data_IF_408131137176
#
_entry.id   IF_408131137176
#
_cell.length_a   1.000
_cell.length_b   1.000
_cell.length_c   1.000
_cell.angle_alpha   90.00
_cell.angle_beta   90.00
_cell.angle_gamma   90.00
#
_symmetry.space_group_name_H-M   'P 1'
#
loop_
_entity.id
_entity.type
_entity.pdbx_description
1 polymer ?
#
# COMPACT_ATOMS: atom_id res chain seq x y z
N UNK A 1 -10.39 -14.44 12.95
CA UNK A 1 -11.98 -15.07 12.69
C UNK A 1 -12.73 -15.49 11.99
N UNK A 2 -12.28 -14.89 11.03
CA UNK A 2 -13.72 -14.97 9.33
C UNK A 2 -12.99 -16.27 9.22
N UNK A 3 -11.93 -17.25 9.70
CA UNK A 3 -11.48 -18.91 9.05
C UNK A 3 -12.55 -19.34 10.21
N UNK A 4 -13.21 -18.62 11.20
CA UNK A 4 -13.67 -19.80 12.30
C UNK A 4 -15.52 -19.46 12.09
N UNK A 5 -15.72 -17.94 12.10
CA UNK A 5 -17.34 -18.04 11.76
C UNK A 5 -17.41 -16.42 10.50
N UNK A 6 -16.83 -17.12 9.50
CA UNK A 6 -17.29 -16.50 8.22
C UNK A 6 -19.16 -16.09 8.00
N UNK A 7 -19.71 -16.38 8.43
CA UNK A 7 -20.96 -16.58 8.37
C UNK A 7 -21.62 -14.91 10.00
N UNK A 8 -20.61 -14.61 10.41
CA UNK A 8 -20.73 -13.92 11.54
C UNK A 8 -22.01 -13.78 12.19
N UNK A 9 -22.09 -15.36 12.87
CA UNK A 9 -23.02 -16.00 13.57
C UNK A 9 -22.68 -15.65 15.11
N UNK A 10 -21.84 -15.26 15.48
CA UNK A 10 -21.44 -14.46 16.90
C UNK A 10 -21.52 -13.52 17.04
N UNK A 11 -21.60 -12.37 15.54
CA UNK A 11 -21.38 -10.85 15.66
C UNK A 11 -20.35 -10.15 16.05
N UNK A 12 -19.24 -10.92 15.79
CA UNK A 12 -17.83 -10.51 16.17
C UNK A 12 -17.61 -9.43 15.28
N UNK A 13 -18.17 -8.86 14.82
CA UNK A 13 -18.23 -7.42 13.94
C UNK A 13 -19.18 -7.19 13.33
N UNK A 14 -19.39 -6.06 12.67
CA UNK A 14 -20.87 -5.44 12.30
C UNK A 14 -20.50 -5.67 10.72
N UNK A 15 -21.53 -5.93 10.00
CA UNK A 15 -22.08 -6.75 9.10
C UNK A 15 -21.95 -5.21 8.14
N UNK A 16 -20.53 -5.16 7.09
CA UNK A 16 -20.90 -3.96 6.04
C UNK A 16 -22.18 -3.64 4.97
N UNK A 17 -23.07 -2.45 5.22
CA UNK A 17 -23.90 -2.54 4.45
C UNK A 17 -23.96 -0.69 4.06
N UNK A 18 -24.35 -1.25 2.71
CA UNK A 18 -24.76 0.14 1.84
C UNK A 18 -25.89 1.22 2.82
N UNK A 19 -25.87 2.27 2.80
CA UNK A 19 -26.85 2.95 3.21
C UNK A 19 -27.55 3.57 2.72
N UNK A 20 -28.78 3.68 3.47
CA UNK A 20 -30.22 3.90 2.71
C UNK A 20 -30.06 5.06 1.35
N UNK A 21 -30.96 5.37 0.47
CA UNK A 21 -30.77 6.48 -0.13
C UNK A 21 -30.81 7.59 0.23
N UNK A 22 -32.33 7.61 1.18
CA UNK A 22 -32.11 8.68 1.81
C UNK A 22 -30.87 9.14 2.61
N UNK A 23 -30.27 8.80 3.75
CA UNK A 23 -29.33 8.77 4.62
C UNK A 23 -27.60 8.91 3.76
N UNK A 24 -27.78 8.24 2.12
CA UNK A 24 -26.49 8.70 1.40
C UNK A 24 -26.54 10.04 1.36
N UNK A 25 -27.87 10.25 0.75
CA UNK A 25 -28.06 12.06 -0.20
C UNK A 25 -27.24 12.95 1.37
N UNK A 26 -28.32 12.80 2.29
CA UNK A 26 -27.90 13.29 3.54
C UNK A 26 -26.55 13.56 4.28
N UNK A 27 -25.75 12.18 4.22
CA UNK A 27 -24.50 11.87 4.28
C UNK A 27 -23.28 13.36 3.54
N UNK A 28 -23.65 12.86 2.10
CA UNK A 28 -23.34 13.92 0.93
C UNK A 28 -23.58 15.62 1.31
N UNK A 29 -24.47 16.23 1.75
CA UNK A 29 -24.89 17.08 2.00
C UNK A 29 -24.02 18.01 3.22
N UNK A 30 -24.09 16.77 4.74
CA UNK A 30 -22.99 16.95 5.64
C UNK A 30 -21.60 16.85 5.26
N UNK A 31 -21.38 16.24 5.14
CA UNK A 31 -19.91 16.19 4.11
C UNK A 31 -19.32 17.29 3.64
N UNK A 32 -20.12 17.46 2.45
CA UNK A 32 -19.58 19.49 2.12
C UNK A 32 -19.98 20.24 2.49
N UNK A 33 -20.09 20.05 4.00
CA UNK A 33 -20.88 21.12 4.78
C UNK A 33 -22.00 22.17 4.09
N UNK A 34 -22.86 21.40 2.75
CA UNK A 34 -24.38 22.24 2.20
C UNK A 34 -25.52 21.85 3.24
N UNK A 35 -25.00 21.10 4.08
CA UNK A 35 -26.65 20.61 5.14
C UNK A 35 -27.61 21.53 6.23
N UNK A 36 -28.61 21.67 5.50
CA UNK A 36 -29.40 22.44 6.16
C UNK A 36 -30.19 21.60 7.47
N UNK A 37 -29.40 21.45 8.56
CA UNK A 37 -30.78 21.29 9.49
C UNK A 37 -32.03 21.77 10.19
N UNK A 38 -32.33 23.02 9.41
CA UNK A 38 -33.79 23.61 9.64
C UNK A 38 -34.99 21.99 10.01
N UNK A 39 -35.23 22.40 11.09
CA UNK A 39 -36.42 21.23 11.23
C UNK A 39 -37.74 22.05 11.28
N UNK A 40 -38.77 20.89 11.10
CA UNK A 40 -40.21 21.40 10.58
C UNK A 40 -40.12 22.09 9.47
N UNK A 41 -41.68 22.65 9.41
CA UNK A 41 -41.72 23.08 8.21
C UNK A 41 -42.32 22.74 7.13
N UNK A 42 -42.44 23.23 5.90
CA UNK A 42 -43.40 22.63 4.50
C UNK A 42 -42.10 21.96 4.09
N UNK A 43 -42.51 20.26 3.29
CA UNK A 43 -41.67 20.01 2.33
C UNK A 43 -41.07 20.70 1.43
N UNK A 44 -39.72 20.40 0.73
CA UNK A 44 -39.28 21.12 -0.40
C UNK A 44 -39.59 20.53 -1.44
N UNK A 45 -40.01 21.36 -2.34
CA UNK A 45 -40.65 21.13 -3.81
C UNK A 45 -39.71 20.23 -4.49
N UNK A 46 -40.19 19.29 -5.02
CA UNK A 46 -39.14 18.54 -6.04
C UNK A 46 -39.36 19.28 -8.06
N UNK A 47 -38.19 19.38 -8.44
CA UNK A 47 -38.42 19.76 -10.01
C UNK A 47 -38.17 19.13 -11.09
N UNK A 48 -38.60 19.08 -11.98
CA UNK A 48 -38.35 18.00 -13.08
C UNK A 48 -38.23 18.48 -14.49
N UNK A 49 -37.07 18.26 -15.02
CA UNK A 49 -36.47 19.11 -16.10
C UNK A 49 -37.56 18.52 -17.39
N UNK A 50 -36.78 19.44 -18.75
CA UNK A 50 -37.37 18.83 -19.91
C UNK A 50 -37.15 17.29 -20.53
N UNK A 51 -36.25 16.77 -19.93
CA UNK A 51 -35.73 15.38 -20.31
C UNK A 51 -37.15 14.46 -19.40
N UNK A 52 -37.85 15.00 -18.21
CA UNK A 52 -38.60 14.52 -17.07
C UNK A 52 -37.86 13.66 -15.92
N UNK A 53 -36.93 14.34 -15.60
CA UNK A 53 -35.68 13.75 -14.89
C UNK A 53 -36.22 14.58 -13.59
N UNK A 54 -36.47 14.15 -12.32
CA UNK A 54 -36.60 14.45 -10.98
C UNK A 54 -35.82 14.84 -10.53
N UNK A 55 -35.65 16.35 -10.06
CA UNK A 55 -34.14 16.57 -9.27
C UNK A 55 -34.74 17.29 -7.82
N UNK A 56 -33.78 17.45 -7.04
CA UNK A 56 -33.75 17.66 -5.88
C UNK A 56 -32.90 18.90 -5.75
N UNK A 57 -32.14 19.74 -6.47
CA UNK A 57 -30.48 20.42 -6.41
C UNK A 57 -30.47 21.15 -6.11
N UNK A 58 -31.88 21.94 -5.71
CA UNK A 58 -32.13 23.08 -5.10
C UNK A 58 -31.93 23.29 -3.43
N UNK A 59 -32.58 21.77 -3.16
CA UNK A 59 -33.16 21.25 -1.51
C UNK A 59 -31.79 20.89 -0.61
N UNK A 60 -31.35 21.41 0.29
CA UNK A 60 -29.93 21.26 1.16
C UNK A 60 -30.69 21.07 2.33
N UNK A 61 -31.79 20.74 2.60
CA UNK A 61 -32.65 20.51 3.74
C UNK A 61 -32.42 18.41 3.76
N UNK A 62 -32.64 17.92 4.99
CA UNK A 62 -32.63 16.59 5.29
C UNK A 62 -33.65 15.88 3.88
N UNK A 63 -33.71 14.86 3.55
CA UNK A 63 -34.80 13.99 2.70
C UNK A 63 -35.71 14.07 3.48
N UNK A 64 -35.80 13.76 4.33
CA UNK A 64 -37.22 13.65 5.17
C UNK A 64 -37.88 14.71 4.91
N UNK A 65 -37.55 15.71 4.85
CA UNK A 65 -38.58 17.17 4.10
C UNK A 65 -38.66 16.96 2.76
N UNK A 66 -38.42 16.35 1.96
CA UNK A 66 -38.68 16.36 0.28
C UNK A 66 -39.91 15.87 -0.25
N UNK A 67 -40.43 16.66 -0.62
CA UNK A 67 -41.80 16.28 -1.08
C UNK A 67 -41.93 14.99 -2.22
N UNK A 68 -42.32 14.03 -1.68
CA UNK A 68 -42.51 12.97 -2.51
C UNK A 68 -43.91 12.89 -3.34
N UNK A 69 -43.63 12.58 -4.39
CA UNK A 69 -44.60 12.57 -5.44
C UNK A 69 -44.36 10.94 -5.92
N UNK A 70 -45.83 10.39 -6.14
CA UNK A 70 -45.49 8.74 -6.65
C UNK A 70 -44.98 8.86 -8.25
N UNK A 71 -45.78 9.51 -8.91
CA UNK A 71 -45.58 9.35 -10.16
C UNK A 71 -44.69 10.47 -10.53
N UNK A 72 -43.52 10.69 -9.74
CA UNK A 72 -42.27 11.33 -10.01
C UNK A 72 -41.42 11.56 -9.01
N UNK A 73 -40.71 10.22 -8.49
CA UNK A 73 -39.58 9.68 -7.74
C UNK A 73 -38.59 10.46 -7.93
N UNK A 74 -37.77 10.96 -6.92
CA UNK A 74 -36.64 11.63 -6.90
C UNK A 74 -35.50 10.89 -7.31
N UNK A 75 -35.19 11.33 -8.72
CA UNK A 75 -33.70 10.37 -9.63
C UNK A 75 -32.79 9.48 -8.56
N UNK A 76 -31.81 10.66 -7.74
CA UNK A 76 -31.10 10.15 -6.69
C UNK A 76 -31.68 8.76 -6.04
N UNK A 77 -32.51 9.39 -5.26
CA UNK A 77 -33.20 8.31 -4.15
C UNK A 77 -33.92 7.27 -5.04
N UNK A 78 -34.31 6.68 -6.46
CA UNK A 78 -34.86 5.93 -7.10
C UNK A 78 -33.52 5.31 -7.25
N UNK A 79 -32.56 5.55 -7.64
CA UNK A 79 -31.36 4.89 -8.23
C UNK A 79 -30.66 4.21 -7.24
N UNK A 80 -30.61 4.89 -5.98
CA UNK A 80 -30.08 3.91 -4.96
C UNK A 80 -30.98 3.25 -3.53
N UNK A 81 -32.02 2.97 -4.20
CA UNK A 81 -33.42 1.30 -3.86
C UNK A 81 -34.11 2.03 -3.06
N UNK A 82 -34.22 3.50 -2.89
CA UNK A 82 -35.46 4.17 -2.03
C UNK A 82 -37.02 3.79 -2.42
N UNK A 83 -37.62 3.35 -1.15
CA UNK A 83 -38.86 2.54 -1.49
C UNK A 83 -39.93 3.05 -2.57
N UNK A 84 -40.75 2.41 -2.96
CA UNK A 84 -41.43 2.74 -3.94
C UNK A 84 -42.84 3.02 -3.48
N UNK A 85 -43.20 3.92 -3.22
CA UNK A 85 -44.77 4.83 -2.10
C UNK A 85 -45.76 3.73 -2.93
N UNK A 86 -46.14 3.20 -3.60
CA UNK A 86 -47.18 2.77 -4.40
C UNK A 86 -47.69 1.41 -3.47
N UNK A 87 -46.88 0.75 -2.56
CA UNK A 87 -47.06 -0.44 -1.71
C UNK A 87 -46.38 -0.06 -0.50
N UNK A 88 -46.74 -1.32 0.20
CA UNK A 88 -46.33 -1.24 1.95
C UNK A 88 -44.80 -1.73 1.21
N UNK A 89 -43.68 -1.29 1.96
CA UNK A 89 -42.08 -2.46 2.13
C UNK A 89 -41.67 -2.83 3.13
N UNK A 90 -41.86 -3.89 3.23
CA UNK A 90 -41.35 -4.93 4.43
C UNK A 90 -40.17 -4.55 4.59
N UNK A 91 -39.28 -4.70 3.48
CA UNK A 91 -38.07 -4.97 3.19
C UNK A 91 -37.17 -3.88 2.27
N UNK A 92 -36.51 -3.14 2.83
CA UNK A 92 -35.86 -2.37 1.45
C UNK A 92 -34.66 -3.41 0.30
N UNK A 93 -35.07 -2.81 -1.20
CA UNK A 93 -34.00 -3.60 -1.48
C UNK A 93 -32.46 -3.20 -1.67
N UNK A 94 -31.49 -3.98 -2.01
CA UNK A 94 -30.04 -2.81 -1.61
C UNK A 94 -29.59 -3.68 -2.96
N UNK A 95 -29.51 -2.98 -4.04
CA UNK A 95 -28.78 -3.32 -5.26
C UNK A 95 -27.58 -2.54 -5.61
N UNK A 96 -26.43 -3.15 -6.33
CA UNK A 96 -25.34 -2.39 -6.86
C UNK A 96 -25.54 -2.73 -8.37
N UNK A 97 -25.42 -1.66 -9.12
CA UNK A 97 -25.79 -1.64 -10.56
C UNK A 97 -24.58 -0.73 -11.04
N UNK A 98 -24.67 -0.71 -12.97
CA UNK A 98 -24.12 0.71 -13.32
C UNK A 98 -24.77 2.02 -13.11
N UNK A 99 -25.97 1.95 -13.23
CA UNK A 99 -26.76 3.09 -12.51
C UNK A 99 -26.51 3.77 -11.85
N UNK A 100 -25.92 3.18 -10.54
CA UNK A 100 -25.40 4.17 -9.51
C UNK A 100 -23.97 4.57 -9.44
N UNK A 101 -22.89 3.72 -9.80
CA UNK A 101 -21.98 4.66 -10.56
C UNK A 101 -21.93 5.39 -11.76
N UNK A 102 -22.99 5.37 -12.60
CA UNK A 102 -22.97 6.62 -13.99
C UNK A 102 -23.48 7.79 -12.76
N UNK A 103 -24.48 7.59 -11.86
CA UNK A 103 -25.06 8.64 -11.28
C UNK A 103 -23.87 9.25 -9.91
N UNK A 104 -23.06 8.64 -9.50
CA UNK A 104 -21.71 9.36 -9.01
C UNK A 104 -20.57 9.73 -9.49
N UNK A 105 -20.90 9.24 -11.21
CA UNK A 105 -19.77 10.28 -11.64
C UNK A 105 -20.36 11.35 -12.45
N UNK A 106 -21.63 11.59 -12.60
CA UNK A 106 -21.97 12.22 -13.71
C UNK A 106 -23.32 13.23 -12.93
N UNK A 107 -23.58 12.84 -11.98
CA UNK A 107 -24.93 13.81 -11.31
C UNK A 107 -24.59 14.81 -11.00
N UNK A 108 -25.39 15.81 -11.78
CA UNK A 108 -25.24 17.33 -10.81
C UNK A 108 -25.31 17.64 -9.64
N UNK A 109 -25.69 17.00 -9.27
CA UNK A 109 -26.03 17.14 -7.51
C UNK A 109 -24.58 16.48 -6.84
N UNK A 110 -23.84 15.36 -7.61
CA UNK A 110 -22.89 15.14 -6.88
C UNK A 110 -22.02 15.54 -7.07
N UNK A 111 -21.26 16.25 -8.24
CA UNK A 111 -20.58 17.17 -9.01
C UNK A 111 -20.89 18.24 -7.95
N UNK A 112 -21.93 19.19 -7.49
CA UNK A 112 -21.59 20.19 -6.98
C UNK A 112 -21.38 19.89 -5.02
N UNK A 113 -21.32 18.89 -4.93
CA UNK A 113 -21.48 18.51 -3.54
C UNK A 113 -20.00 18.40 -3.11
N UNK A 114 -19.58 17.78 -4.30
CA UNK A 114 -17.86 17.24 -4.06
C UNK A 114 -17.55 19.01 -4.43
N UNK A 115 -17.71 19.70 -5.47
CA UNK A 115 -17.00 20.78 -5.32
C UNK A 115 -16.91 21.60 -3.79
N UNK A 116 -18.02 21.60 -3.67
CA UNK A 116 -18.34 22.36 -2.28
C UNK A 116 -17.49 21.63 -0.80
N UNK A 117 -17.35 19.93 -1.06
CA UNK A 117 -16.55 19.50 0.22
C UNK A 117 -14.94 19.53 -0.33
N UNK A 118 -14.71 19.78 -2.06
CA UNK A 118 -13.29 20.21 -1.95
C UNK A 118 -12.98 21.93 -1.50
N UNK A 119 -14.00 22.71 -1.38
CA UNK A 119 -13.72 24.03 -0.97
C UNK A 119 -13.46 23.92 0.63
N UNK A 120 -14.66 23.27 1.00
CA UNK A 120 -14.63 22.96 2.23
C UNK A 120 -12.92 22.59 3.08
N UNK A 121 -12.67 21.53 1.96
CA UNK A 121 -11.27 20.78 2.60
C UNK A 121 -9.97 21.53 2.21
N UNK A 122 -9.98 22.70 1.28
CA UNK A 122 -9.00 23.78 1.11
C UNK A 122 -9.13 24.79 2.33
N UNK A 123 -10.52 25.60 2.79
CA UNK A 123 -10.58 26.27 4.12
C UNK A 123 -9.87 25.68 5.12
N UNK A 124 -10.36 24.43 5.46
CA UNK A 124 -9.54 23.38 6.74
C UNK A 124 -8.55 23.34 6.94
N UNK A 125 -7.63 23.11 5.44
CA UNK A 125 -6.19 22.67 5.54
C UNK A 125 -5.57 24.09 6.08
N UNK A 126 -6.05 25.33 5.83
CA UNK A 126 -5.35 26.48 6.11
C UNK A 126 -5.38 26.67 7.42
N UNK A 127 -6.59 26.25 8.28
CA UNK A 127 -6.96 26.18 9.94
C UNK A 127 -6.10 24.86 10.16
N UNK A 128 -4.44 25.18 10.60
CA UNK A 128 -4.12 24.43 11.60
C UNK A 128 -4.04 22.83 11.93
N UNK A 129 -3.94 21.79 10.91
CA UNK A 129 -4.20 20.38 11.27
C UNK A 129 -3.50 20.10 12.80
N UNK A 130 -4.12 19.28 13.45
CA UNK A 130 -3.27 18.77 14.69
C UNK A 130 -2.49 17.31 13.98
N UNK A 131 -1.10 17.98 13.81
CA UNK A 131 -0.11 17.30 12.93
C UNK A 131 0.17 16.28 14.24
N UNK A 132 -0.26 16.49 15.32
CA UNK A 132 -0.16 14.85 16.43
C UNK A 132 -1.26 13.90 16.04
N UNK A 133 -1.67 14.17 15.05
CA UNK A 133 -2.86 12.65 14.89
C UNK A 133 -2.18 11.75 13.63
N UNK A 134 -1.12 12.30 13.13
CA UNK A 134 0.10 12.16 11.99
C UNK A 134 1.34 11.56 12.54
N UNK A 135 1.33 11.85 14.06
CA UNK A 135 2.51 11.00 14.84
C UNK A 135 2.35 9.36 14.16
N UNK A 136 3.82 9.38 13.39
CA UNK A 136 4.27 8.27 12.38
C UNK A 136 3.48 8.13 11.34
N UNK A 137 3.17 8.79 10.58
CA UNK A 137 3.14 8.80 9.59
C UNK A 137 4.13 9.70 8.49
N UNK A 138 4.69 8.94 7.98
CA UNK A 138 5.53 9.35 6.69
C UNK A 138 5.58 9.32 5.95
N UNK A 139 4.56 10.76 5.17
CA UNK A 139 4.37 10.62 3.97
C UNK A 139 5.27 11.42 3.07
N UNK A 140 6.03 10.93 1.88
CA UNK A 140 6.49 12.08 1.52
C UNK A 140 6.14 11.74 0.06
N UNK A 141 5.94 12.48 -1.09
CA UNK A 141 5.02 12.46 -2.13
C UNK A 141 5.72 12.89 -3.23
N UNK A 142 7.11 13.41 -2.93
CA UNK A 142 8.01 13.89 -4.28
C UNK A 142 8.11 12.26 -5.07
N UNK A 143 7.41 12.33 -6.13
CA UNK A 143 8.01 11.13 -6.67
C UNK A 143 9.22 10.48 -7.51
N UNK A 144 10.28 11.65 -7.04
CA UNK A 144 11.85 11.65 -6.92
C UNK A 144 12.22 11.14 -5.20
N UNK A 145 11.66 11.80 -5.02
CA UNK A 145 12.47 11.83 -3.07
C UNK A 145 11.47 10.71 -2.34
N UNK A 146 10.31 10.12 -2.59
CA UNK A 146 9.81 8.84 -2.41
C UNK A 146 10.87 7.49 -2.52
N UNK A 147 11.58 7.74 -3.26
CA UNK A 147 13.06 6.90 -3.51
C UNK A 147 14.18 7.49 -3.11
N UNK A 148 14.58 9.04 -3.28
CA UNK A 148 15.74 9.50 -3.27
C UNK A 148 15.98 9.41 -1.34
N UNK A 149 15.24 9.41 -0.27
CA UNK A 149 15.44 9.62 1.14
C UNK A 149 15.26 8.19 1.94
N UNK A 150 14.64 6.70 1.05
CA UNK A 150 14.84 5.30 1.55
C UNK A 150 15.78 4.72 1.11
N UNK A 151 16.61 4.47 1.54
CA UNK A 151 17.53 3.61 1.61
C UNK A 151 16.79 1.85 1.46
N UNK A 152 17.29 1.80 -0.26
CA UNK A 152 16.52 0.54 -0.93
C UNK A 152 16.66 -0.61 -0.25
N UNK A 153 17.19 -0.96 0.52
CA UNK A 153 17.78 -1.99 1.11
C UNK A 153 16.91 -2.70 2.56
N UNK A 154 16.72 -3.98 2.24
CA UNK A 154 16.17 -4.78 3.58
C UNK A 154 16.88 -6.46 3.90
N UNK A 155 16.97 -6.22 4.98
CA UNK A 155 17.91 -7.65 5.21
C UNK A 155 17.31 -8.19 6.21
N UNK A 156 16.76 -9.79 5.82
CA UNK A 156 15.87 -10.80 6.54
C UNK A 156 16.61 -12.05 5.84
N UNK A 157 15.39 -13.17 6.32
CA UNK A 157 15.74 -14.63 6.04
C UNK A 157 14.77 -14.93 5.18
N UNK A 158 14.75 -16.13 4.68
CA UNK A 158 13.30 -16.93 4.28
C UNK A 158 13.95 -18.04 3.06
N UNK A 159 13.34 -17.94 2.06
CA UNK A 159 12.96 -19.12 1.17
C UNK A 159 12.34 -19.03 -0.22
N UNK A 160 12.68 -19.57 -1.07
CA UNK A 160 12.41 -19.28 -2.58
C UNK A 160 11.24 -20.44 -2.21
N UNK A 161 9.28 -20.85 -2.06
CA UNK A 161 8.46 -20.97 -2.39
C UNK A 161 8.45 -21.75 -3.43
N UNK A 162 7.20 -23.18 -3.37
CA UNK A 162 6.87 -24.26 -5.00
C UNK A 162 6.21 -22.90 -6.03
N UNK A 163 6.53 -22.96 -6.80
CA UNK A 163 6.00 -21.96 -7.96
C UNK A 163 4.29 -22.67 -8.07
N UNK A 164 3.17 -21.81 -7.82
CA UNK A 164 2.07 -22.23 -8.27
C UNK A 164 2.16 -22.53 -9.70
N UNK A 165 1.22 -23.53 -10.51
CA UNK A 165 1.63 -23.57 -11.54
C UNK A 165 1.00 -22.94 -12.82
N UNK A 166 2.34 -22.33 -13.76
CA UNK A 166 2.43 -21.37 -14.72
C UNK A 166 2.68 -20.38 -14.01
N UNK A 167 3.10 -19.54 -12.83
CA UNK A 167 3.98 -18.90 -12.37
C UNK A 167 5.07 -18.30 -11.43
N UNK A 168 5.30 -17.40 -11.37
CA UNK A 168 6.68 -16.99 -10.79
C UNK A 168 6.58 -17.83 -8.95
N UNK A 169 7.63 -18.13 -8.56
CA UNK A 169 7.41 -19.07 -7.23
C UNK A 169 8.31 -17.70 -6.41
N UNK A 170 7.16 -17.24 -5.19
CA UNK A 170 7.22 -16.15 -4.61
C UNK A 170 8.47 -16.52 -3.27
N UNK A 171 9.21 -15.84 -2.99
CA UNK A 171 10.01 -15.80 -1.78
C UNK A 171 9.41 -15.50 -0.29
N UNK A 172 9.08 -16.18 0.50
CA UNK A 172 8.79 -16.13 1.77
C UNK A 172 10.24 -15.25 2.31
N UNK A 173 9.92 -14.34 2.91
CA UNK A 173 10.88 -13.57 3.56
C UNK A 173 10.80 -12.32 4.11
N UNK A 174 11.29 -12.79 5.62
CA UNK A 174 10.90 -12.15 7.14
C UNK A 174 12.22 -11.36 7.46
N UNK A 175 11.75 -10.24 7.77
CA UNK A 175 12.91 -9.38 8.83
C UNK A 175 13.55 -10.06 10.11
N UNK A 176 14.60 -9.75 9.80
CA UNK A 176 15.93 -9.85 10.78
C UNK A 176 15.03 -9.13 11.71
N UNK A 177 14.59 -9.59 13.27
CA UNK A 177 14.19 -8.68 14.17
C UNK A 177 15.66 -7.98 15.33
N UNK A 178 16.49 -8.40 14.74
CA UNK A 178 17.82 -8.31 16.04
C UNK A 178 18.56 -7.28 15.28
N UNK A 179 19.31 -6.10 15.45
CA UNK A 179 20.31 -6.03 15.18
C UNK A 179 21.86 -5.11 15.81
N UNK A 180 22.68 -6.01 16.23
CA UNK A 180 23.89 -5.20 17.17
C UNK A 180 25.40 -5.56 16.30
N UNK A 181 25.99 -4.28 16.33
CA UNK A 181 27.63 -4.77 16.07
C UNK A 181 28.05 -4.86 14.68
N UNK A 182 26.96 -4.58 13.81
CA UNK A 182 27.14 -4.19 12.45
C UNK A 182 26.03 -5.57 11.75
N UNK A 183 25.70 -6.70 12.62
CA UNK A 183 24.89 -7.97 12.20
C UNK A 183 23.31 -7.60 12.09
N UNK A 184 22.78 -8.30 11.31
CA UNK A 184 21.16 -8.66 11.49
C UNK A 184 21.16 -9.78 11.78
N UNK A 185 20.86 -10.49 13.15
CA UNK A 185 20.49 -11.75 13.18
C UNK A 185 19.23 -12.13 13.98
N UNK A 186 18.76 -13.10 14.55
CA UNK A 186 17.69 -13.37 15.38
C UNK A 186 17.56 -13.02 16.90
N UNK A 187 18.82 -12.80 17.57
CA UNK A 187 18.99 -12.50 19.02
C UNK A 187 19.80 -11.92 19.06
N UNK A 188 20.31 -11.58 20.56
CA UNK A 188 21.84 -11.13 20.82
C UNK A 188 22.92 -12.10 21.01
N UNK A 189 22.42 -13.03 21.14
CA UNK A 189 23.66 -14.40 21.03
C UNK A 189 23.34 -15.04 19.30
N UNK A 190 24.26 -15.87 19.11
CA UNK A 190 24.79 -16.83 18.03
C UNK A 190 25.73 -18.05 18.79
N UNK A 191 24.75 -18.72 18.61
CA UNK A 191 23.30 -19.15 17.85
C UNK A 191 22.09 -18.46 18.31
N UNK A 192 21.35 -18.28 17.84
CA UNK A 192 20.07 -17.68 18.48
C UNK A 192 19.02 -18.98 18.67
N UNK A 193 18.29 -19.29 19.46
CA UNK A 193 17.08 -20.28 19.75
C UNK A 193 16.31 -20.77 18.42
N UNK A 194 16.07 -19.33 17.63
CA UNK A 194 14.87 -19.54 17.13
C UNK A 194 15.60 -19.35 15.33
N UNK A 195 16.54 -18.53 14.92
CA UNK A 195 17.79 -18.52 13.56
C UNK A 195 18.60 -19.40 13.54
N UNK A 196 19.21 -19.72 14.77
CA UNK A 196 20.50 -20.35 14.54
C UNK A 196 21.29 -19.30 14.39
N UNK A 197 22.75 -20.04 13.20
CA UNK A 197 23.64 -19.42 12.97
C UNK A 197 23.29 -17.94 12.11
N UNK A 198 21.98 -18.11 11.41
CA UNK A 198 21.49 -17.20 10.34
C UNK A 198 21.53 -15.73 10.43
N UNK A 199 22.64 -14.65 9.67
CA UNK A 199 23.32 -13.71 10.40
C UNK A 199 23.50 -13.13 8.70
N UNK A 200 23.23 -11.91 8.48
CA UNK A 200 23.83 -10.70 7.53
C UNK A 200 25.05 -9.50 8.21
N UNK A 201 25.78 -9.65 7.91
CA UNK A 201 26.58 -8.29 7.86
C UNK A 201 27.08 -7.90 6.61
N UNK A 202 27.61 -6.03 6.30
CA UNK A 202 28.27 -5.67 5.44
C UNK A 202 28.66 -6.23 4.43
N UNK A 203 29.25 -7.04 4.07
CA UNK A 203 29.75 -7.75 3.48
C UNK A 203 29.65 -9.72 3.34
N UNK A 204 28.60 -9.55 4.09
CA UNK A 204 28.28 -11.50 4.11
C UNK A 204 27.52 -11.69 4.75
N UNK A 205 27.44 -13.11 5.52
CA UNK A 205 26.76 -13.69 6.39
C UNK A 205 26.79 -14.96 6.85
N UNK A 206 25.82 -15.80 7.26
CA UNK A 206 26.14 -17.11 7.66
C UNK A 206 24.34 -17.81 7.29
N UNK A 207 23.91 -18.50 6.06
CA UNK A 207 22.72 -19.39 6.60
C UNK A 207 22.57 -20.31 7.86
N UNK A 208 21.90 -20.64 8.16
CA UNK A 208 21.14 -21.82 9.04
C UNK A 208 20.45 -22.62 8.29
N UNK A 209 19.26 -23.05 7.51
CA UNK A 209 18.38 -24.16 7.02
C UNK A 209 17.91 -23.48 5.82
N UNK A 210 17.32 -25.07 5.15
CA UNK A 210 16.26 -24.25 3.82
C UNK A 210 15.35 -23.48 4.15
N UNK A 211 14.84 -23.09 4.88
CA UNK A 211 13.92 -22.04 5.49
C UNK A 211 14.60 -20.55 6.25
N UNK A 212 15.40 -20.85 6.14
CA UNK A 212 16.25 -19.72 7.48
C UNK A 212 17.88 -19.21 6.75
N UNK A 213 17.26 -18.89 5.29
CA UNK A 213 18.43 -18.31 4.33
C UNK A 213 18.38 -16.94 4.51
N UNK A 214 19.94 -16.15 5.16
CA UNK A 214 19.96 -15.03 4.74
C UNK A 214 19.58 -14.54 3.73
N UNK A 215 18.95 -13.42 3.36
CA UNK A 215 18.30 -12.30 2.00
C UNK A 215 18.63 -11.13 2.06
N UNK A 216 19.25 -10.40 1.29
CA UNK A 216 19.23 -8.94 1.10
C UNK A 216 18.36 -9.25 0.09
N UNK A 217 17.08 -7.59 0.44
CA UNK A 217 16.98 -7.37 -0.26
C UNK A 217 16.52 -5.78 -1.29
N UNK A 218 16.81 -5.53 -2.30
CA UNK A 218 16.59 -4.43 -2.54
C UNK A 218 15.44 -3.85 -3.55
N UNK A 219 14.66 -3.31 -3.31
CA UNK A 219 13.71 -2.65 -3.93
C UNK A 219 14.02 -1.09 -4.74
N UNK A 220 13.41 -1.94 -5.98
CA UNK A 220 13.82 -0.61 -6.76
C UNK A 220 13.25 0.22 -6.86
N UNK A 221 13.98 1.79 -6.87
CA UNK A 221 13.71 2.98 -6.75
C UNK A 221 13.43 3.59 -8.47
N UNK A 222 13.69 2.89 -8.90
CA UNK A 222 13.41 3.08 -10.76
C UNK A 222 13.17 2.15 -11.82
N UNK A 223 12.79 2.67 -12.75
CA UNK A 223 12.04 1.50 -13.66
C UNK A 223 13.40 1.98 -14.87
N UNK A 224 13.93 0.69 -15.13
CA UNK A 224 15.00 0.72 -16.07
C UNK A 224 15.52 -0.50 -16.76
N UNK A 225 17.24 -1.00 -17.40
CA UNK A 225 17.78 -1.95 -17.25
C UNK A 225 18.75 -1.80 -16.34
N UNK A 226 18.86 -2.87 -15.46
CA UNK A 226 19.99 -3.19 -14.35
C UNK A 226 20.95 -4.14 -14.72
N UNK A 227 21.87 -3.25 -13.89
CA UNK A 227 23.08 -4.62 -14.09
C UNK A 227 23.79 -4.38 -12.81
N UNK A 228 23.52 -6.44 -12.29
CA UNK A 228 24.54 -6.67 -10.74
C UNK A 228 25.41 -7.31 -10.98
N UNK A 229 26.64 -6.84 -10.68
CA UNK A 229 27.90 -7.21 -10.52
C UNK A 229 28.38 -7.40 -9.37
N UNK A 230 28.89 -8.78 -8.73
CA UNK A 230 29.57 -8.97 -8.05
C UNK A 230 30.41 -10.14 -7.26
N UNK A 231 30.57 -10.55 -6.08
CA UNK A 231 31.34 -11.49 -5.87
C UNK A 231 31.11 -12.69 -4.93
N UNK A 232 30.97 -13.88 -5.05
CA UNK A 232 30.66 -14.75 -3.80
C UNK A 232 31.73 -15.55 -3.32
N UNK A 233 32.49 -15.41 -2.23
CA UNK A 233 33.35 -16.73 -1.46
C UNK A 233 32.69 -16.94 -0.54
N UNK A 234 33.32 -17.79 -0.34
CA UNK A 234 33.48 -19.17 0.90
C UNK A 234 34.56 -19.79 1.06
N UNK A 235 35.36 -19.23 2.38
CA UNK A 235 36.91 -19.38 2.55
C UNK A 235 37.13 -20.77 3.57
N UNK A 236 36.56 -21.43 3.89
CA UNK A 236 36.68 -22.70 4.52
C UNK A 236 36.52 -23.80 3.98
N UNK A 237 37.37 -24.52 4.59
CA UNK A 237 38.33 -25.91 3.68
C UNK A 237 37.15 -27.16 4.65
N UNK A 238 36.09 -26.60 5.30
CA UNK A 238 35.66 -27.31 6.21
C UNK A 238 33.88 -27.33 5.44
N UNK A 239 33.23 -27.93 5.53
CA UNK A 239 31.74 -27.77 5.05
C UNK A 239 31.55 -28.02 3.21
N UNK A 240 30.50 -27.85 2.44
CA UNK A 240 30.18 -28.70 1.38
C UNK A 240 30.19 -27.03 0.99
N UNK A 241 30.33 -26.07 1.49
CA UNK A 241 29.68 -24.64 0.62
C UNK A 241 29.17 -23.97 0.71
N UNK A 242 28.66 -22.73 -0.16
CA UNK A 242 27.50 -21.95 -0.32
C UNK A 242 26.92 -22.03 -2.02
N UNK A 243 25.68 -21.79 -2.15
CA UNK A 243 25.08 -21.14 -3.12
C UNK A 243 24.27 -19.83 -2.82
N UNK A 244 24.87 -18.66 -3.75
CA UNK A 244 23.98 -17.93 -4.11
C UNK A 244 22.70 -18.12 -5.28
N UNK A 245 21.30 -17.49 -4.88
CA UNK A 245 20.58 -17.37 -6.21
C UNK A 245 20.56 -15.66 -5.87
N UNK A 246 20.51 -15.43 -7.39
CA UNK A 246 19.98 -13.68 -7.36
C UNK A 246 18.40 -13.97 -8.17
N UNK A 247 17.36 -13.29 -6.98
CA UNK A 247 15.79 -13.53 -8.02
C UNK A 247 15.57 -12.39 -7.66
N UNK A 248 14.49 -11.92 -9.42
CA UNK A 248 13.65 -11.21 -9.58
C UNK A 248 12.27 -11.26 -9.35
N UNK A 249 11.73 -10.56 -8.29
CA UNK A 249 10.02 -9.93 -7.71
C UNK A 249 9.45 -10.69 -9.16
N UNK A 250 9.27 -10.23 -10.20
CA UNK A 250 8.79 -10.38 -11.69
C UNK A 250 9.05 -11.69 -12.80
N UNK A 251 10.66 -11.71 -12.78
CA UNK A 251 11.21 -12.71 -13.25
C UNK A 251 11.54 -14.37 -12.66
N UNK A 252 11.56 -14.13 -11.64
CA UNK A 252 12.17 -15.01 -10.96
C UNK A 252 13.60 -15.53 -10.69
N UNK A 253 13.92 -16.44 -10.81
CA UNK A 253 15.50 -17.10 -10.88
C UNK A 253 16.30 -16.30 -11.45
N UNK A 254 17.50 -15.62 -11.19
CA UNK A 254 18.32 -14.80 -12.49
C UNK A 254 19.54 -15.68 -12.46
N UNK A 255 19.74 -16.33 -11.86
CA UNK A 255 21.18 -17.29 -11.89
C UNK A 255 21.47 -18.02 -10.15
N UNK A 256 22.41 -18.93 -10.38
CA UNK A 256 23.06 -19.30 -9.32
C UNK A 256 24.13 -19.63 -9.31
N UNK A 257 24.50 -19.30 -8.53
CA UNK A 257 26.45 -19.66 -7.96
C UNK A 257 26.87 -20.67 -7.06
N UNK A 258 27.79 -21.20 -7.09
CA UNK A 258 27.94 -22.25 -5.71
C UNK A 258 29.47 -21.60 -5.95
N UNK A 259 29.96 -21.11 -4.36
CA UNK A 259 31.39 -21.23 -3.85
C UNK A 259 31.69 -22.33 -2.78
N UNK A 260 32.56 -22.92 -2.87
CA UNK A 260 33.74 -24.09 -1.89
C UNK A 260 34.82 -23.80 -1.61
N UNK A 261 35.41 -23.75 -0.56
CA UNK A 261 37.01 -22.95 -0.11
C UNK A 261 37.13 -21.97 -2.13
N UNK A 262 36.42 -21.25 -2.35
CA UNK A 262 36.41 -20.55 -3.58
C UNK A 262 35.94 -19.37 -3.69
N UNK A 263 36.33 -18.24 -4.71
CA UNK A 263 35.36 -17.23 -4.59
C UNK A 263 34.86 -17.30 -6.30
N UNK A 264 33.55 -17.40 -6.28
CA UNK A 264 33.31 -16.89 -8.06
C UNK A 264 32.18 -15.80 -8.22
N UNK A 265 32.82 -15.04 -9.33
CA UNK A 265 32.05 -13.58 -10.01
C UNK A 265 31.10 -13.77 -10.89
N UNK A 266 29.92 -12.98 -10.55
CA UNK A 266 29.12 -13.03 -11.25
C UNK A 266 28.51 -11.74 -11.77
N UNK A 267 27.68 -12.00 -13.00
CA UNK A 267 27.20 -10.75 -12.89
C UNK A 267 25.58 -11.10 -13.80
N UNK A 268 24.57 -10.43 -13.78
CA UNK A 268 23.27 -10.72 -14.04
C UNK A 268 22.42 -9.05 -14.65
N UNK A 269 22.09 -9.44 -15.91
CA UNK A 269 21.50 -8.14 -16.48
C UNK A 269 20.00 -7.99 -16.40
N UNK A 270 19.12 -7.60 -16.03
CA UNK A 270 17.37 -7.57 -16.38
C UNK A 270 16.73 -6.04 -16.42
N UNK A 271 15.46 -6.34 -16.51
CA UNK A 271 14.73 -4.97 -16.64
C UNK A 271 14.07 -5.02 -15.13
N UNK A 272 14.03 -4.03 -14.70
CA UNK A 272 13.08 -3.91 -13.46
C UNK A 272 12.18 -2.67 -13.57
N UNK A 273 10.75 -2.33 -12.95
CA UNK A 273 10.22 -1.38 -12.69
C UNK A 273 10.08 -0.89 -11.23
N UNK A 274 9.86 0.55 -10.74
CA UNK A 274 10.07 0.82 -9.78
C UNK A 274 9.08 0.09 -8.46
N UNK A 275 9.30 -0.23 -7.51
CA UNK A 275 8.77 -1.18 -6.64
C UNK A 275 8.90 -2.77 -6.91
N UNK A 276 10.05 -2.91 -8.14
CA UNK A 276 10.20 -4.33 -7.79
C UNK A 276 11.41 -4.60 -6.67
N UNK A 277 11.51 -5.90 -6.42
CA UNK A 277 12.41 -6.52 -5.77
C UNK A 277 13.32 -7.39 -6.44
N UNK A 278 14.89 -7.37 -5.90
CA UNK A 278 16.08 -8.28 -6.27
C UNK A 278 16.14 -8.38 -4.72
N UNK A 279 16.11 -9.87 -4.78
CA UNK A 279 17.04 -10.59 -3.67
C UNK A 279 18.08 -11.51 -4.07
N UNK A 280 18.94 -10.98 -2.86
CA UNK A 280 20.68 -12.54 -3.50
C UNK A 280 20.17 -13.14 -1.77
N UNK A 281 19.82 -14.38 -2.24
CA UNK A 281 19.60 -15.52 -1.42
C UNK A 281 20.54 -16.39 -1.28
N UNK A 282 21.36 -16.30 0.16
CA UNK A 282 22.71 -17.53 0.26
C UNK A 282 21.60 -18.71 0.58
N UNK A 283 21.77 -20.23 0.07
CA UNK A 283 21.44 -21.34 0.75
C UNK A 283 22.69 -22.13 1.36
N UNK A 284 22.79 -23.04 2.40
CA UNK A 284 24.03 -23.29 3.00
C UNK A 284 24.26 -24.75 2.05
N UNK A 285 23.58 -25.06 0.87
CA UNK A 285 23.70 -26.43 -0.16
C UNK A 285 22.85 -27.44 0.99
N UNK A 286 23.60 -28.50 1.94
CA UNK A 286 22.98 -29.94 2.16
C UNK A 286 23.49 -29.69 3.74
N UNK A 287 24.35 -28.33 4.40
CA UNK A 287 24.14 -28.29 5.31
C UNK A 287 25.17 -27.14 6.25
N UNK A 288 24.71 -26.49 6.89
CA UNK A 288 25.36 -25.25 7.10
C UNK A 288 26.57 -25.08 8.32
N UNK A 289 27.47 -26.12 8.24
CA UNK A 289 28.59 -26.00 8.52
C UNK A 289 29.52 -25.28 8.77
N UNK A 290 30.41 -24.14 9.00
CA UNK A 290 31.37 -23.94 8.14
C UNK A 290 30.70 -22.96 6.86
N UNK A 291 29.65 -22.66 7.13
CA UNK A 291 28.68 -21.73 5.80
C UNK A 291 29.01 -20.66 6.04
N UNK A 292 30.38 -19.54 6.78
CA UNK A 292 30.15 -18.02 6.47
C UNK A 292 30.68 -17.89 4.94
N UNK A 293 30.08 -16.91 4.61
CA UNK A 293 30.09 -16.56 3.65
C UNK A 293 30.83 -14.90 3.33
N UNK A 294 31.29 -14.35 2.00
CA UNK A 294 31.12 -13.05 1.67
C UNK A 294 30.76 -12.71 0.43
N UNK A 295 29.50 -11.62 0.20
CA UNK A 295 28.97 -11.46 -1.09
C UNK A 295 29.20 -9.67 -0.71
N UNK A 296 29.74 -9.53 -1.95
CA UNK A 296 29.74 -7.83 -1.97
C UNK A 296 29.57 -7.57 -3.80
N UNK A 297 28.48 -7.15 -3.97
CA UNK A 297 27.82 -6.09 -5.25
C UNK A 297 27.49 -5.01 -5.60
N UNK A 298 27.22 -4.59 -6.39
CA UNK A 298 26.89 -3.19 -7.39
C UNK A 298 25.46 -3.57 -8.17
N UNK A 299 24.33 -2.80 -7.74
CA UNK A 299 23.39 -2.48 -9.07
C UNK A 299 23.41 -1.27 -9.47
N UNK A 300 23.85 -1.68 -10.90
CA UNK A 300 23.60 -0.21 -11.64
C UNK A 300 22.74 0.20 -12.70
N UNK A 301 22.15 0.97 -12.42
CA UNK A 301 21.41 1.22 -13.64
C UNK A 301 22.01 1.68 -14.91
N UNK A 302 21.38 1.78 -15.97
CA UNK A 302 21.50 1.89 -17.93
C UNK A 302 21.06 3.08 -18.06
N UNK A 303 22.11 4.39 -18.34
CA UNK A 303 21.13 5.30 -18.89
C UNK A 303 20.60 5.30 -20.50
N UNK A 304 19.84 6.22 -20.97
CA UNK A 304 19.50 6.19 -22.47
C UNK A 304 20.28 5.88 -23.50
N UNK A 305 21.67 6.28 -23.41
CA UNK A 305 22.72 5.90 -23.98
C UNK A 305 23.97 5.08 -23.82
N UNK A 306 23.06 4.08 -22.39
CA UNK A 306 23.90 3.02 -22.30
C UNK A 306 25.03 2.72 -21.38
N UNK A 307 25.88 3.99 -20.90
CA UNK A 307 26.35 4.46 -20.18
C UNK A 307 25.94 4.34 -18.26
N UNK A 308 27.19 3.78 -17.91
CA UNK A 308 26.15 3.69 -16.25
C UNK A 308 26.03 5.20 -15.41
N UNK A 309 24.98 4.59 -14.92
CA UNK A 309 23.75 5.57 -14.11
C UNK A 309 24.39 5.40 -12.92
N UNK A 310 22.99 5.62 -12.37
CA UNK A 310 22.71 5.19 -10.69
C UNK A 310 23.35 4.07 -10.26
N UNK A 311 24.43 4.10 -8.50
CA UNK A 311 24.96 2.29 -8.78
C UNK A 311 24.54 2.43 -7.14
N UNK A 312 24.05 1.35 -6.56
CA UNK A 312 23.76 1.08 -5.70
C UNK A 312 24.38 -0.15 -4.91
N UNK A 313 25.15 -0.02 -3.42
CA UNK A 313 26.53 -0.57 -2.99
C UNK A 313 25.85 -1.70 -1.80
N UNK A 314 25.85 -2.62 -2.56
CA UNK A 314 25.41 -4.10 -0.84
C UNK A 314 26.34 -4.33 0.12
N UNK A 315 27.70 -3.41 0.31
CA UNK A 315 28.50 -3.31 1.31
C UNK A 315 28.23 -1.99 1.74
N UNK A 316 28.66 -0.91 0.95
CA UNK A 316 28.41 0.82 1.06
C UNK A 316 26.99 1.18 2.00
N UNK A 317 26.25 0.61 1.30
CA UNK A 317 24.85 0.64 1.61
C UNK A 317 24.32 0.20 2.80
N UNK A 318 25.26 -0.78 3.12
CA UNK A 318 24.50 -1.67 4.25
C UNK A 318 24.19 -1.05 5.81
N UNK A 319 23.12 -1.05 6.43
CA UNK A 319 22.42 -0.14 7.53
C UNK A 319 22.22 -1.03 8.58
N UNK A 320 21.86 -0.83 10.15
CA UNK A 320 21.05 -1.27 10.91
C UNK A 320 19.69 -0.69 10.92
N UNK A 321 18.53 -0.61 11.18
CA UNK A 321 17.49 -0.06 12.08
C UNK A 321 17.65 1.41 11.51
N UNK A 322 17.25 1.85 10.33
CA UNK A 322 17.40 3.20 9.96
C UNK A 322 16.23 3.92 11.29
N UNK A 323 16.63 5.01 12.30
CA UNK A 323 15.60 5.27 12.95
C UNK A 323 15.38 6.47 11.96
N UNK A 324 13.69 5.95 11.13
CA UNK A 324 12.80 6.94 10.76
C UNK A 324 12.61 8.05 11.61
N UNK A 325 13.84 9.32 11.14
CA UNK A 325 13.41 10.65 11.35
C UNK A 325 11.95 10.95 10.66
N UNK A 326 11.07 11.15 11.75
CA UNK A 326 9.63 11.76 11.31
C UNK A 326 9.90 12.97 10.46
N UNK A 327 9.98 13.17 9.60
CA UNK A 327 9.94 14.52 8.06
C UNK A 327 8.67 14.50 8.59
N UNK A 328 7.94 15.29 9.13
CA UNK A 328 6.47 15.71 8.61
C UNK A 328 6.72 17.10 7.89
N UNK A 329 6.59 16.35 6.57
CA UNK A 329 6.36 17.24 5.53
C UNK A 329 5.31 18.29 5.12
N UNK A 330 4.74 19.09 5.73
CA UNK A 330 4.16 19.86 5.49
C UNK A 330 3.86 19.91 4.40
N UNK A 331 2.40 19.21 3.13
CA UNK A 331 1.78 19.24 2.62
C UNK A 331 0.82 19.25 2.38
N UNK A 332 0.06 20.81 1.54
CA UNK A 332 -1.17 21.20 1.57
C UNK A 332 -2.15 19.92 1.01
N UNK A 333 -1.54 19.08 0.25
CA UNK A 333 -1.89 18.09 -0.17
C UNK A 333 -2.27 16.54 0.57
N UNK A 334 -1.55 16.50 1.80
CA UNK A 334 -1.53 15.63 2.50
C UNK A 334 -2.46 15.91 3.58
N UNK A 335 -2.77 17.14 3.95
CA UNK A 335 -3.90 17.79 4.93
C UNK A 335 -4.69 17.95 4.66
N UNK A 336 -5.00 18.30 2.94
CA UNK A 336 -6.28 18.40 2.45
C UNK A 336 -6.77 16.62 2.27
N UNK A 337 -5.72 15.48 1.81
CA UNK A 337 -6.43 14.31 1.91
C UNK A 337 -6.75 13.75 3.82
N UNK A 338 -5.99 14.36 4.70
CA UNK A 338 -6.29 13.88 5.87
C UNK A 338 -7.81 14.27 6.55
N UNK A 339 -7.98 15.57 5.80
CA UNK A 339 -9.06 16.07 6.04
C UNK A 339 -10.71 15.72 5.62
N UNK A 340 -10.44 15.27 4.07
CA UNK A 340 -11.26 14.75 3.50
C UNK A 340 -11.80 13.51 3.76
N UNK A 341 -10.88 12.51 4.45
CA UNK A 341 -11.27 11.39 4.85
C UNK A 341 -11.47 11.43 6.30
N UNK A 342 -11.25 12.23 7.48
CA UNK A 342 -11.87 12.39 8.31
C UNK A 342 -13.43 13.23 8.49
N UNK A 343 -13.79 13.82 7.45
CA UNK A 343 -15.29 14.41 6.95
C UNK A 343 -15.80 13.21 6.51
N UNK A 344 -15.55 12.92 5.41
CA UNK A 344 -16.04 11.45 5.14
C UNK A 344 -16.49 10.49 6.02
N UNK A 345 -15.51 9.90 6.30
CA UNK A 345 -15.23 8.25 7.34
C UNK A 345 -15.48 8.96 8.64
N UNK A 346 -15.33 10.33 9.56
CA UNK A 346 -14.84 10.06 10.90
C UNK A 346 -14.09 9.48 11.32
N UNK A 347 -12.60 9.15 10.66
CA UNK A 347 -11.82 8.53 11.49
C UNK A 347 -10.56 9.09 10.31
N UNK A 348 -9.33 9.33 11.45
CA UNK A 348 -8.02 9.18 10.94
C UNK A 348 -7.41 8.21 9.25
N UNK A 349 -7.15 8.43 8.70
CA UNK A 349 -6.78 7.56 7.14
C UNK A 349 -5.75 6.69 7.72
N UNK A 350 -5.54 5.72 7.13
CA UNK A 350 -4.41 5.09 7.42
C UNK A 350 -3.09 5.19 5.96
N UNK A 351 -1.68 5.22 6.68
CA UNK A 351 -0.69 6.03 5.25
C UNK A 351 -1.31 5.69 4.30
N UNK A 352 -1.88 4.48 3.89
CA UNK A 352 -1.97 4.03 2.18
C UNK A 352 -3.10 4.84 1.61
N UNK A 353 -4.16 4.94 2.44
CA UNK A 353 -5.02 5.99 1.91
C UNK A 353 -5.19 7.41 1.79
N UNK A 354 -4.15 7.61 2.69
CA UNK A 354 -3.43 9.32 2.10
C UNK A 354 -2.45 8.78 1.34
N UNK A 355 -1.47 8.09 0.79
CA UNK A 355 -0.42 7.91 -0.45
C UNK A 355 -1.60 8.15 -1.61
N UNK A 356 -2.77 7.52 -1.45
CA UNK A 356 -3.81 6.73 -2.51
C UNK A 356 -4.42 8.15 -3.08
N UNK A 357 -4.90 8.34 -1.39
CA UNK A 357 -5.46 9.81 -1.96
C UNK A 357 -4.20 11.30 -3.07
N UNK A 358 -3.19 11.34 -2.73
CA UNK A 358 -2.69 12.71 -2.72
C UNK A 358 -2.10 12.12 -4.23
N UNK A 359 -1.64 11.22 -4.91
CA UNK A 359 -1.61 10.59 -6.03
C UNK A 359 -2.23 10.74 -6.80
N UNK A 360 -3.86 10.46 -6.27
CA UNK A 360 -5.01 10.92 -7.23
C UNK A 360 -5.06 12.46 -7.16
N UNK A 361 -5.03 13.41 -5.85
CA UNK A 361 -5.40 15.15 -6.42
C UNK A 361 -4.18 15.62 -7.37
N UNK A 362 -2.89 14.69 -6.91
CA UNK A 362 -1.53 15.82 -7.87
C UNK A 362 -1.52 15.17 -9.63
N UNK A 363 -2.52 13.68 -9.65
CA UNK A 363 -2.73 13.71 -11.26
C UNK A 363 -3.81 14.52 -12.40
N UNK A 364 -4.29 15.25 -11.09
CA UNK A 364 -5.49 15.80 -11.80
C UNK A 364 -4.72 17.75 -12.04
#
# INVERSE_FOLDING_TARGET
YDLVDAGNRYYWHKSVHRLDAEILRDRMLAVSGQLDTTLLGLADSISVDDTGKVSVDSSRRRSIYLQVRRTQPVAILQVFDAPVMEVNCDKRNRTTGASQSLMLMNGDFILSASTALATRVDELADEKVDLALLEGMEVDFDADSYTAGRNPWSYGYGFISEAVEGGIAPVNFTHYPFYADGYWKGGKELPDPTLGYSYLIAGGGHPNNITQRPIRRWISPVTGKLTIKGSLSHSSENGDGVRLTVYSSRLGAQGSWDAAGSSQEYSVSLEVQRGDFIDTIVDERTGNNSDSFSNSYTITLANENGSDGKTWHSEKDFHGPIEEKVIVIKSPIIEQAVYAWQLAYCRTPTREEVELSARHIEAQ
#
